data_IF_394433965656
#
_entry.id   IF_394433965656
#
_cell.length_a   1.000
_cell.length_b   1.000
_cell.length_c   1.000
_cell.angle_alpha   90.00
_cell.angle_beta   90.00
_cell.angle_gamma   90.00
#
_symmetry.space_group_name_H-M   'P 1'
#
loop_
_entity.id
_entity.type
_entity.pdbx_description
1 polymer ?
#
# COMPACT_ATOMS: atom_id res chain seq x y z
N UNK A 1 -23.59 -6.80 14.58
CA UNK A 1 -22.42 -7.55 13.40
C UNK A 1 -22.78 -8.56 13.28
N UNK A 2 -22.24 -8.80 12.17
CA UNK A 2 -21.94 -10.08 11.47
C UNK A 2 -21.02 -11.35 12.13
N UNK A 3 -21.25 -12.58 12.29
CA UNK A 3 -19.96 -13.42 13.42
C UNK A 3 -19.82 -14.78 12.82
N UNK A 4 -18.79 -15.48 12.20
CA UNK A 4 -17.79 -16.89 11.93
C UNK A 4 -17.26 -16.90 12.98
N UNK A 5 -17.21 -18.43 13.19
CA UNK A 5 -16.49 -18.68 14.29
C UNK A 5 -14.94 -19.10 12.68
N UNK A 6 -13.66 -19.10 13.74
CA UNK A 6 -12.62 -19.66 13.09
C UNK A 6 -12.29 -20.54 12.19
N UNK A 7 -12.99 -21.56 12.68
CA UNK A 7 -13.10 -22.91 11.94
C UNK A 7 -14.36 -22.87 10.66
N UNK A 8 -15.35 -21.93 10.90
CA UNK A 8 -15.74 -21.57 9.46
C UNK A 8 -15.16 -20.68 8.44
N UNK A 9 -14.27 -20.07 8.56
CA UNK A 9 -13.50 -19.38 7.74
C UNK A 9 -13.22 -19.69 6.12
N UNK A 10 -12.72 -21.28 6.41
CA UNK A 10 -12.71 -21.48 4.83
C UNK A 10 -14.19 -21.73 4.27
N UNK A 11 -15.38 -21.80 4.65
CA UNK A 11 -16.48 -22.08 4.40
C UNK A 11 -17.25 -20.62 3.60
N UNK A 12 -16.88 -19.81 4.06
CA UNK A 12 -16.89 -18.58 3.85
C UNK A 12 -15.87 -18.19 2.67
N UNK A 13 -14.52 -18.65 2.63
CA UNK A 13 -13.90 -18.23 1.64
C UNK A 13 -14.42 -19.10 0.07
N UNK A 14 -14.75 -20.11 0.62
CA UNK A 14 -15.35 -21.27 -0.80
C UNK A 14 -16.17 -20.49 -1.31
N UNK A 15 -17.52 -19.75 -0.49
CA UNK A 15 -18.37 -19.06 -0.74
C UNK A 15 -18.21 -17.83 -2.08
N UNK A 16 -17.22 -17.18 -1.35
CA UNK A 16 -16.46 -15.96 -2.41
C UNK A 16 -16.19 -16.51 -3.29
N UNK A 17 -15.09 -17.85 -3.38
CA UNK A 17 -14.23 -17.93 -4.52
C UNK A 17 -15.24 -18.81 -5.60
N UNK A 18 -16.48 -19.00 -5.47
CA UNK A 18 -17.55 -19.83 -6.37
C UNK A 18 -17.86 -18.73 -7.13
N UNK A 19 -17.94 -17.72 -7.01
CA UNK A 19 -18.66 -16.11 -7.34
C UNK A 19 -17.63 -15.31 -7.78
N UNK A 20 -16.55 -14.94 -7.58
CA UNK A 20 -15.71 -13.96 -7.68
C UNK A 20 -13.70 -14.53 -7.56
N UNK A 21 -12.92 -13.94 -7.90
CA UNK A 21 -11.67 -14.70 -7.83
C UNK A 21 -11.42 -13.93 -6.17
N UNK A 22 -10.77 -14.66 -5.16
CA UNK A 22 -10.67 -14.66 -4.20
C UNK A 22 -8.87 -14.46 -3.83
N UNK A 23 -8.52 -13.69 -3.28
CA UNK A 23 -7.01 -13.28 -2.31
C UNK A 23 -7.05 -13.64 -1.07
N UNK A 24 -6.19 -14.46 0.01
CA UNK A 24 -5.92 -14.19 1.05
C UNK A 24 -4.22 -14.09 1.22
N UNK A 25 -4.04 -13.56 2.55
CA UNK A 25 -2.75 -14.15 2.98
C UNK A 25 -2.58 -15.42 3.35
N UNK A 26 -1.13 -16.01 2.50
CA UNK A 26 -0.63 -17.58 2.70
C UNK A 26 0.73 -17.34 3.17
N UNK A 27 1.07 -18.28 3.91
CA UNK A 27 2.77 -18.56 3.73
C UNK A 27 3.41 -18.79 2.72
N UNK A 28 4.60 -18.51 2.91
CA UNK A 28 5.24 -18.59 1.68
C UNK A 28 6.76 -19.86 2.03
N UNK A 29 7.44 -20.46 1.25
CA UNK A 29 8.09 -21.09 1.19
C UNK A 29 9.12 -19.96 2.57
N UNK A 30 9.31 -18.89 2.73
CA UNK A 30 10.42 -18.37 3.11
C UNK A 30 9.92 -17.58 4.68
N UNK A 31 8.61 -18.45 5.20
CA UNK A 31 8.01 -18.19 6.88
C UNK A 31 7.36 -16.85 6.58
N UNK A 32 7.19 -16.12 5.01
CA UNK A 32 6.30 -14.24 5.19
C UNK A 32 5.23 -14.95 4.35
N UNK A 33 4.11 -14.22 4.77
CA UNK A 33 2.78 -13.73 3.64
C UNK A 33 3.06 -13.31 2.04
N UNK A 34 2.42 -14.02 1.68
CA UNK A 34 1.90 -13.40 0.50
C UNK A 34 0.43 -13.31 0.16
N UNK A 35 -0.12 -12.36 -0.34
CA UNK A 35 -1.54 -12.52 -0.74
C UNK A 35 -1.25 -13.19 -1.99
N UNK A 36 -2.03 -14.29 -1.99
CA UNK A 36 -2.14 -15.42 -2.91
C UNK A 36 -3.85 -15.67 -3.16
N UNK A 37 -3.87 -16.35 -4.42
CA UNK A 37 -5.56 -16.89 -4.74
C UNK A 37 -6.02 -17.98 -3.88
N UNK A 38 -7.08 -17.89 -3.64
CA UNK A 38 -7.28 -19.11 -2.47
C UNK A 38 -8.24 -20.07 -3.37
N UNK A 39 -7.63 -21.09 -3.02
CA UNK A 39 -7.87 -22.78 -3.41
C UNK A 39 -8.03 -23.69 -2.40
N UNK A 40 -9.03 -24.58 -2.73
CA UNK A 40 -9.34 -25.79 -1.48
C UNK A 40 -8.07 -26.21 -1.23
N UNK A 41 -8.06 -26.06 0.33
CA UNK A 41 -6.85 -26.98 0.97
C UNK A 41 -5.60 -25.67 1.27
N UNK A 42 -5.71 -24.22 0.56
CA UNK A 42 -5.12 -23.36 1.12
C UNK A 42 -5.40 -22.37 2.25
N UNK A 43 -4.53 -22.28 3.45
CA UNK A 43 -4.75 -22.35 4.65
C UNK A 43 -4.07 -20.56 4.90
N UNK A 44 -5.45 -19.28 6.07
CA UNK A 44 -5.20 -18.76 5.97
C UNK A 44 -4.01 -17.75 6.88
N UNK A 45 -2.62 -17.48 6.65
CA UNK A 45 -1.79 -17.14 7.03
C UNK A 45 -1.98 -16.53 8.61
N UNK A 46 -0.76 -16.95 9.92
CA UNK A 46 -1.29 -15.75 11.10
C UNK A 46 -0.37 -14.77 11.46
N UNK A 47 0.47 -14.23 10.17
CA UNK A 47 1.35 -13.35 9.74
C UNK A 47 0.82 -11.96 10.33
N UNK A 48 1.22 -10.88 10.72
CA UNK A 48 0.60 -9.35 11.00
C UNK A 48 0.21 -9.10 9.34
N UNK A 49 1.63 -9.09 8.78
CA UNK A 49 1.65 -8.55 7.32
C UNK A 49 2.47 -9.47 6.44
N UNK A 50 1.71 -9.28 5.17
CA UNK A 50 2.54 -9.81 3.56
C UNK A 50 3.49 -8.84 3.69
N UNK A 51 4.34 -9.45 2.80
CA UNK A 51 5.52 -8.59 2.19
C UNK A 51 5.09 -7.53 1.58
N UNK A 52 4.43 -7.75 0.52
CA UNK A 52 3.99 -6.84 -0.43
C UNK A 52 2.80 -6.45 0.03
N UNK A 53 2.30 -5.11 0.15
CA UNK A 53 0.90 -4.78 0.59
C UNK A 53 -0.02 -4.84 -0.17
N UNK A 54 -0.90 -4.99 -0.24
CA UNK A 54 -2.54 -5.24 -1.45
C UNK A 54 -2.52 -3.64 -2.47
N UNK A 55 -1.56 -3.28 -2.95
CA UNK A 55 -1.65 -2.31 -3.68
C UNK A 55 -1.51 -2.95 -5.30
N UNK A 56 -1.05 -4.22 -5.27
CA UNK A 56 -0.54 -4.97 -5.70
C UNK A 56 -2.05 -5.58 -6.59
N UNK A 57 -3.01 -5.30 -6.37
CA UNK A 57 -4.33 -5.66 -6.79
C UNK A 57 -4.69 -4.22 -7.92
N UNK A 58 -4.51 -3.41 -7.37
CA UNK A 58 -5.15 -2.09 -7.81
C UNK A 58 -4.27 -1.32 -8.77
N UNK A 59 -2.83 -1.77 -8.56
CA UNK A 59 -1.98 -0.92 -9.15
C UNK A 59 -0.47 -2.25 -9.18
N UNK A 60 -0.73 -2.76 -10.62
CA UNK A 60 -0.13 -4.07 -10.34
C UNK A 60 1.39 -3.78 -11.24
N UNK A 61 2.05 -4.84 -10.80
CA UNK A 61 3.92 -4.81 -11.00
C UNK A 61 3.74 -4.19 -12.54
N UNK A 62 3.35 -5.32 -13.62
CA UNK A 62 3.07 -4.72 -14.61
C UNK A 62 1.62 -4.67 -15.63
N UNK A 63 1.34 -4.16 -16.29
CA UNK A 63 -0.02 -4.11 -16.62
C UNK A 63 -0.30 -3.77 -18.30
N UNK A 64 -0.64 -4.06 -18.99
CA UNK A 64 -0.80 -3.96 -20.52
C UNK A 64 -1.95 -2.75 -20.48
N UNK A 65 -1.64 -1.62 -21.53
CA UNK A 65 -2.31 -0.58 -21.54
C UNK A 65 -2.93 -0.65 -22.76
N UNK A 66 -2.21 -0.95 -24.09
CA UNK A 66 -2.91 -0.81 -25.10
C UNK A 66 -1.83 -2.38 -26.37
N UNK A 67 -2.74 -3.04 -26.74
CA UNK A 67 -1.88 -3.77 -28.01
C UNK A 67 -2.53 -3.19 -29.24
N UNK A 68 -1.58 -3.05 -30.49
CA UNK A 68 -1.59 -2.27 -31.61
C UNK A 68 -1.48 -3.73 -32.43
N UNK A 69 -2.17 -3.75 -33.52
CA UNK A 69 -1.75 -5.01 -34.29
C UNK A 69 -2.05 -3.93 -35.92
N UNK A 70 -1.25 -4.17 -36.56
CA UNK A 70 -0.91 -3.84 -38.05
C UNK A 70 -1.53 -4.71 -38.85
N UNK A 71 -2.38 -4.67 -39.61
CA UNK A 71 -3.46 -4.86 -40.92
C UNK A 71 -3.30 -4.13 -42.36
N UNK A 72 -1.95 -4.56 -42.50
CA UNK A 72 -1.74 -3.30 -44.18
C UNK A 72 -1.94 -1.72 -43.42
N UNK A 73 -2.76 -1.30 -43.65
CA UNK A 73 -3.50 0.03 -43.53
C UNK A 73 -3.88 0.55 -42.65
N UNK A 74 -4.58 -0.88 -41.86
CA UNK A 74 -5.82 -1.26 -40.69
C UNK A 74 -4.69 -0.77 -39.37
N UNK A 75 -4.85 -0.08 -38.18
CA UNK A 75 -4.96 -0.40 -37.21
C UNK A 75 -6.00 -0.84 -36.12
N UNK A 76 -5.62 -2.11 -35.79
CA UNK A 76 -6.67 -2.64 -34.71
C UNK A 76 -6.20 -1.99 -33.11
N UNK A 77 -6.69 -1.38 -32.23
CA UNK A 77 -7.02 -1.28 -30.72
C UNK A 77 -7.31 -2.50 -29.99
N UNK A 78 -6.68 -3.06 -29.37
CA UNK A 78 -7.30 -3.77 -28.53
C UNK A 78 -6.98 -3.09 -26.32
N UNK A 79 -8.14 -2.87 -26.24
CA UNK A 79 -8.42 -2.33 -25.62
C UNK A 79 -8.13 -3.36 -23.96
N UNK A 80 -7.47 -3.26 -23.55
CA UNK A 80 -6.97 -4.58 -22.16
C UNK A 80 -7.56 -4.36 -20.90
N UNK A 81 -8.67 -3.41 -20.65
CA UNK A 81 -9.54 -2.75 -19.53
C UNK A 81 -10.75 -3.77 -19.84
N UNK A 82 -11.33 -4.38 -20.98
CA UNK A 82 -12.12 -5.07 -20.61
C UNK A 82 -12.28 -6.50 -19.81
N UNK A 83 -11.13 -7.13 -19.84
CA UNK A 83 -10.92 -8.43 -19.18
C UNK A 83 -10.99 -8.42 -17.85
N UNK A 84 -11.31 -7.32 -16.86
CA UNK A 84 -11.26 -7.31 -15.80
C UNK A 84 -12.10 -7.95 -15.17
N UNK A 85 -11.93 -8.97 -13.96
CA UNK A 85 -12.95 -9.87 -13.31
C UNK A 85 -13.46 -8.67 -12.00
N UNK A 86 -14.25 -9.08 -11.65
CA UNK A 86 -14.35 -8.47 -9.87
C UNK A 86 -13.94 -9.83 -9.18
N UNK A 87 -13.36 -9.28 -7.71
CA UNK A 87 -12.29 -9.90 -6.82
C UNK A 87 -12.40 -9.58 -5.22
N UNK A 88 -12.32 -10.26 -4.32
CA UNK A 88 -12.15 -9.99 -3.30
C UNK A 88 -11.10 -10.06 -2.77
N UNK A 89 -10.17 -9.41 -1.95
CA UNK A 89 -9.08 -9.51 -1.25
C UNK A 89 -9.12 -9.37 0.35
N UNK A 90 -8.99 -10.40 0.91
CA UNK A 90 -8.89 -10.53 2.78
C UNK A 90 -8.02 -10.16 3.10
N UNK A 91 -8.02 -9.87 4.33
CA UNK A 91 -6.82 -9.78 5.48
C UNK A 91 -5.94 -8.25 5.12
N UNK A 92 -6.79 -7.41 4.53
CA UNK A 92 -6.42 -5.82 4.08
C UNK A 92 -5.85 -5.74 5.67
N UNK A 93 -4.45 -4.93 5.92
CA UNK A 93 -4.67 -3.94 6.99
C UNK A 93 -4.70 -2.69 7.04
N UNK A 94 -5.43 -2.18 8.34
CA UNK A 94 -5.65 -0.50 8.20
C UNK A 94 -5.00 0.13 8.09
N UNK A 95 -3.17 0.27 7.90
CA UNK A 95 -2.38 0.76 7.13
C UNK A 95 -2.26 0.88 5.75
N UNK A 96 -2.69 -0.47 5.01
CA UNK A 96 -2.74 -0.62 3.93
C UNK A 96 -4.03 -0.45 3.24
N UNK A 97 -5.27 -0.59 3.71
CA UNK A 97 -6.76 -0.07 3.39
C UNK A 97 -6.87 1.68 3.37
N UNK A 98 -6.16 2.41 4.10
CA UNK A 98 -5.04 3.98 3.97
C UNK A 98 -4.97 4.50 2.80
N UNK A 99 -3.90 3.48 2.63
CA UNK A 99 -3.06 3.64 1.24
C UNK A 99 -3.57 4.17 0.15
N UNK A 100 -4.90 3.26 0.01
CA UNK A 100 -5.84 3.63 -0.94
C UNK A 100 -6.15 4.95 -1.22
N UNK A 101 -6.97 5.50 -0.07
CA UNK A 101 -6.91 7.28 -0.28
C UNK A 101 -5.56 7.83 -0.64
N UNK A 102 -4.74 7.86 -0.23
CA UNK A 102 -3.50 8.63 -0.83
C UNK A 102 -3.63 8.14 -2.13
N UNK A 103 -3.52 7.12 -2.21
CA UNK A 103 -3.47 6.88 -4.04
C UNK A 103 -4.78 7.24 -4.85
N UNK A 104 -5.77 6.73 -4.66
CA UNK A 104 -6.98 7.48 -5.07
C UNK A 104 -6.73 8.85 -5.54
N UNK A 105 -6.54 9.70 -4.09
CA UNK A 105 -6.05 11.36 -4.71
C UNK A 105 -5.44 11.69 -6.04
N UNK A 106 -4.96 10.64 -6.03
CA UNK A 106 -4.19 10.96 -7.54
C UNK A 106 -4.38 10.22 -8.59
N UNK A 107 -4.52 9.26 -8.78
CA UNK A 107 -5.02 8.52 -9.86
C UNK A 107 -6.78 8.36 -9.95
N UNK A 108 -7.27 8.96 -9.39
CA UNK A 108 -9.26 8.91 -9.07
C UNK A 108 -9.75 10.75 -8.78
N UNK A 109 -8.87 11.28 -8.33
CA UNK A 109 -9.22 12.64 -8.50
C UNK A 109 -8.77 13.71 -8.70
N UNK A 110 -7.56 13.78 -9.58
CA UNK A 110 -6.96 14.66 -10.27
C UNK A 110 -6.99 14.07 -11.69
N UNK A 111 -7.30 15.08 -12.15
CA UNK A 111 -7.01 15.01 -13.72
C UNK A 111 -6.05 15.10 -14.85
N UNK A 112 -6.01 13.74 -15.87
CA UNK A 112 -7.11 12.98 -15.98
C UNK A 112 -7.36 12.16 -15.20
N UNK A 113 -8.11 11.26 -15.21
CA UNK A 113 -8.62 10.19 -14.33
C UNK A 113 -7.56 8.70 -15.11
N UNK A 114 -6.74 7.92 -14.00
CA UNK A 114 -6.27 6.89 -14.35
C UNK A 114 -7.49 5.62 -14.19
N UNK A 115 -8.01 5.13 -15.58
CA UNK A 115 -8.61 4.65 -16.35
C UNK A 115 -8.57 2.94 -15.85
N UNK A 116 -7.20 2.41 -15.58
CA UNK A 116 -7.04 1.32 -15.08
C UNK A 116 -7.15 1.28 -14.04
N UNK A 117 -6.68 2.05 -13.25
CA UNK A 117 -6.84 2.24 -11.82
C UNK A 117 -8.20 2.00 -11.78
N UNK A 118 -8.97 3.29 -12.09
CA UNK A 118 -10.64 2.95 -11.69
C UNK A 118 -10.97 1.81 -11.79
N UNK A 119 -11.01 1.16 -12.81
CA UNK A 119 -11.33 -0.14 -13.61
C UNK A 119 -10.98 -1.00 -12.29
N UNK A 120 -9.94 -1.40 -11.97
CA UNK A 120 -9.28 -2.08 -10.84
C UNK A 120 -9.97 -1.65 -9.23
N UNK A 121 -10.50 -0.05 -9.14
CA UNK A 121 -10.85 0.15 -7.47
C UNK A 121 -12.26 -0.37 -7.70
N UNK A 122 -13.04 -0.38 -9.01
CA UNK A 122 -14.29 -0.48 -9.18
C UNK A 122 -14.99 -2.39 -9.18
N UNK A 123 -13.79 -3.31 -9.53
CA UNK A 123 -14.05 -4.72 -9.65
C UNK A 123 -13.60 -4.88 -8.63
N UNK A 124 -12.26 -4.41 -7.49
CA UNK A 124 -11.92 -5.09 -6.08
C UNK A 124 -12.95 -4.63 -5.37
N UNK A 125 -13.16 -5.49 -4.14
CA UNK A 125 -13.96 -5.73 -3.14
C UNK A 125 -12.44 -5.94 -1.87
N UNK A 126 -12.71 -5.12 -0.77
CA UNK A 126 -11.66 -4.83 0.30
C UNK A 126 -12.02 -5.29 2.00
N UNK A 127 -11.67 -6.56 2.30
CA UNK A 127 -12.52 -6.98 3.47
C UNK A 127 -10.59 -6.70 3.91
N UNK A 128 -11.27 -5.90 4.98
CA UNK A 128 -9.66 -5.56 5.96
C UNK A 128 -9.35 -6.36 7.21
N UNK A 129 -8.25 -6.65 7.78
CA UNK A 129 -8.41 -7.44 9.43
C UNK A 129 -7.55 -6.81 9.95
N UNK A 130 -8.49 -6.15 11.07
CA UNK A 130 -8.19 -5.55 12.10
C UNK A 130 -6.12 -5.98 12.89
N UNK A 131 -5.31 -5.11 13.18
CA UNK A 131 -4.74 -5.53 13.97
C UNK A 131 -4.78 -5.75 15.46
N UNK A 132 -4.21 -6.98 15.94
CA UNK A 132 -4.01 -7.96 17.55
C UNK A 132 -2.81 -7.27 17.88
N UNK A 133 -1.96 -7.40 17.24
CA UNK A 133 -0.55 -7.38 17.98
C UNK A 133 0.08 -6.46 16.81
N UNK A 134 0.57 -5.17 17.12
CA UNK A 134 1.52 -4.32 15.67
C UNK A 134 2.72 -4.99 15.76
N UNK A 135 3.27 -5.08 15.07
CA UNK A 135 5.09 -4.83 14.87
C UNK A 135 5.56 -4.04 15.06
N UNK A 136 7.27 -4.00 15.86
CA UNK A 136 7.66 -2.78 16.76
C UNK A 136 8.36 -1.98 15.49
N UNK A 137 8.72 -2.62 14.01
CA UNK A 137 8.69 -1.49 13.32
C UNK A 137 7.23 -0.72 12.77
N UNK A 138 6.24 -1.12 13.45
CA UNK A 138 5.19 -0.12 12.78
C UNK A 138 4.88 1.18 13.72
N UNK A 139 4.39 2.33 12.94
CA UNK A 139 4.31 3.67 13.56
C UNK A 139 2.91 4.35 12.65
N UNK A 140 2.00 3.31 12.39
CA UNK A 140 0.75 3.73 11.45
C UNK A 140 -0.13 4.64 13.01
N UNK A 141 0.14 5.32 14.11
CA UNK A 141 -0.15 5.96 15.24
C UNK A 141 0.30 7.20 14.42
N UNK A 142 1.57 7.27 14.37
CA UNK A 142 1.91 8.79 14.00
C UNK A 142 1.42 9.37 12.91
N UNK A 143 0.54 8.58 11.96
CA UNK A 143 -0.10 9.00 10.80
C UNK A 143 -1.63 9.24 11.19
N UNK A 144 -2.07 9.57 12.60
CA UNK A 144 -3.44 9.19 12.45
C UNK A 144 -4.19 7.89 12.32
N UNK A 145 -3.17 6.67 11.73
CA UNK A 145 -4.38 5.57 11.44
C UNK A 145 -4.12 4.77 13.47
N UNK A 146 -5.81 4.63 12.86
CA UNK A 146 -6.45 3.27 14.48
C UNK A 146 -6.08 1.59 14.01
N UNK A 147 -5.07 1.18 13.73
CA UNK A 147 -4.95 0.28 13.53
C UNK A 147 -6.12 -1.10 14.04
N UNK A 148 -6.81 -0.64 14.84
CA UNK A 148 -7.97 -1.36 15.42
C UNK A 148 -9.23 -0.94 14.85
N UNK A 149 -9.12 -0.28 14.00
CA UNK A 149 -10.64 -0.09 13.14
C UNK A 149 -10.44 0.09 11.61
N UNK A 150 -10.30 -0.72 10.91
CA UNK A 150 -9.42 -1.06 9.54
C UNK A 150 -10.15 -0.68 8.40
N UNK A 151 -10.94 -0.26 8.61
CA UNK A 151 -11.89 0.27 7.35
C UNK A 151 -12.15 -0.60 5.90
N UNK A 152 -11.95 -0.18 4.61
CA UNK A 152 -12.15 -0.72 3.51
C UNK A 152 -13.91 -1.16 2.94
N UNK A 153 -13.95 -1.84 2.13
CA UNK A 153 -15.26 -2.50 2.29
C UNK A 153 -15.81 -3.13 3.36
N UNK A 154 -15.63 -3.99 4.13
CA UNK A 154 -15.51 -4.07 5.12
C UNK A 154 -14.77 -4.75 6.19
N UNK A 155 -15.15 -4.10 7.16
CA UNK A 155 -14.09 -4.43 8.48
C UNK A 155 -14.20 -5.62 9.69
N UNK A 156 -13.18 -6.35 9.55
CA UNK A 156 -13.09 -7.59 10.00
C UNK A 156 -12.29 -7.34 11.41
N UNK A 157 -12.76 -8.61 12.44
CA UNK A 157 -12.03 -8.38 13.58
C UNK A 157 -11.90 -10.10 13.92
N UNK A 158 -10.83 -10.53 14.48
CA UNK A 158 -10.69 -12.03 14.85
C UNK A 158 -10.49 -11.92 16.50
N UNK A 159 -11.61 -12.33 17.27
CA UNK A 159 -11.69 -12.04 18.88
C UNK A 159 -11.94 -13.51 18.94
N UNK A 160 -11.23 -14.07 20.01
CA UNK A 160 -11.26 -15.26 20.61
C UNK A 160 -11.83 -16.90 19.97
N UNK A 161 -10.90 -16.89 18.38
CA UNK A 161 -11.41 -17.91 17.86
C UNK A 161 -12.76 -17.64 16.92
N UNK A 162 -13.27 -16.00 16.83
CA UNK A 162 -14.33 -16.06 16.22
C UNK A 162 -14.09 -14.52 15.25
N UNK A 163 -14.28 -14.83 13.94
CA UNK A 163 -14.37 -13.44 13.18
C UNK A 163 -15.97 -12.50 13.45
N UNK A 164 -15.71 -11.39 13.14
CA UNK A 164 -16.55 -10.02 13.44
C UNK A 164 -16.84 -9.49 12.33
N UNK A 165 -17.61 -9.32 11.67
CA UNK A 165 -17.73 -8.47 10.10
C UNK A 165 -18.28 -7.27 10.11
N UNK A 166 -18.49 -6.41 9.48
CA UNK A 166 -19.12 -4.78 9.82
C UNK A 166 -18.99 -4.15 7.97
N UNK A 167 -19.85 -4.32 7.43
CA UNK A 167 -19.73 -3.34 6.32
C UNK A 167 -19.93 -1.82 6.72
N UNK A 168 -18.90 -1.36 5.56
CA UNK A 168 -18.68 0.44 6.08
C UNK A 168 -19.44 0.81 4.05
N UNK A 169 -19.12 -0.10 3.19
CA UNK A 169 -20.00 0.47 1.97
C UNK A 169 -20.84 -0.48 1.47
N UNK A 170 -21.09 -0.17 0.10
CA UNK A 170 -22.87 -1.12 -0.46
C UNK A 170 -21.90 -1.95 -1.18
N UNK A 171 -20.78 -1.85 -1.86
CA UNK A 171 -20.25 -3.59 -1.93
C UNK A 171 -19.65 -4.22 -0.99
N UNK A 172 -19.19 -3.80 0.63
CA UNK A 172 -19.27 -4.84 1.37
C UNK A 172 -20.72 -5.08 2.00
N UNK A 173 -21.95 -4.10 1.91
CA UNK A 173 -22.97 -4.61 2.19
C UNK A 173 -23.38 -6.00 1.39
N UNK A 174 -23.68 -5.59 0.17
CA UNK A 174 -23.84 -6.83 -0.84
C UNK A 174 -22.74 -8.37 -0.38
N UNK A 175 -21.55 -7.98 -0.66
CA UNK A 175 -20.59 -9.21 -0.18
C UNK A 175 -21.23 -10.27 1.27
N UNK A 176 -21.62 -9.42 2.05
CA UNK A 176 -21.57 -10.22 3.57
C UNK A 176 -23.06 -10.55 3.17
N UNK A 177 -23.86 -9.29 2.65
CA UNK A 177 -25.28 -10.47 2.42
C UNK A 177 -25.48 -11.55 1.63
N UNK A 178 -24.57 -11.69 0.75
CA UNK A 178 -24.30 -12.44 -0.45
C UNK A 178 -24.00 -14.31 0.57
N UNK A 179 -23.48 -14.09 1.54
CA UNK A 179 -23.12 -15.18 2.65
C UNK A 179 -23.67 -15.03 3.76
N UNK A 180 -24.77 -14.77 3.85
CA UNK A 180 -25.82 -14.38 5.14
C UNK A 180 -25.76 -15.68 6.10
N UNK A 181 -26.23 -16.70 5.07
CA UNK A 181 -26.37 -17.84 5.55
C UNK A 181 -25.41 -18.82 6.53
N UNK A 182 -24.09 -17.81 6.38
CA UNK A 182 -23.03 -18.86 7.10
C UNK A 182 -22.78 -17.90 8.40
N UNK A 183 -23.79 -16.44 8.32
CA UNK A 183 -23.22 -15.54 9.57
C UNK A 183 -24.18 -16.23 10.89
N UNK A 184 -23.83 -15.69 11.89
CA UNK A 184 -24.78 -15.31 12.91
C UNK A 184 -24.52 -14.00 13.51
N UNK A 185 -25.65 -13.47 14.46
CA UNK A 185 -25.41 -12.01 14.90
C UNK A 185 -24.98 -12.04 15.90
N UNK A 186 -23.86 -11.11 16.27
CA UNK A 186 -23.21 -10.99 17.52
C UNK A 186 -23.16 -9.45 17.94
N UNK A 187 -23.08 -9.60 19.56
CA UNK A 187 -22.40 -8.09 19.85
C UNK A 187 -20.88 -7.27 19.80
N UNK A 188 -21.02 -6.14 19.52
CA UNK A 188 -19.56 -5.19 19.72
C UNK A 188 -18.71 -5.46 20.69
N UNK A 189 -19.25 -5.98 21.96
CA UNK A 189 -18.45 -6.00 23.38
C UNK A 189 -17.12 -6.48 22.63
N UNK A 190 -16.74 -7.64 22.36
CA UNK A 190 -15.83 -7.92 22.08
C UNK A 190 -14.32 -7.23 21.05
N UNK A 191 -15.00 -6.99 20.35
CA UNK A 191 -14.50 -5.94 19.42
C UNK A 191 -14.39 -4.93 20.10
N UNK A 192 -14.66 -3.65 20.76
CA UNK A 192 -14.35 -3.16 21.75
C UNK A 192 -13.54 -3.26 22.18
N UNK A 193 -13.30 -4.38 22.93
CA UNK A 193 -12.39 -4.92 24.13
C UNK A 193 -11.50 -5.03 23.38
N UNK A 194 -10.52 -5.68 22.13
CA UNK A 194 -10.20 -6.22 21.28
C UNK A 194 -9.19 -4.79 20.87
N UNK A 195 -10.30 -3.50 20.15
CA UNK A 195 -9.70 -2.49 20.25
C UNK A 195 -8.84 -1.53 20.79
N UNK A 196 -9.50 -1.82 22.35
CA UNK A 196 -8.89 -1.02 23.76
C UNK A 196 -7.25 -1.57 23.33
N UNK A 197 -6.95 -2.79 23.24
CA UNK A 197 -6.14 -3.69 23.63
C UNK A 197 -5.06 -3.35 22.82
N UNK A 198 -5.65 -3.72 21.42
CA UNK A 198 -5.06 -3.30 20.30
C UNK A 198 -4.34 -1.54 20.30
N UNK A 199 -5.17 -0.89 20.94
CA UNK A 199 -4.89 0.80 20.84
C UNK A 199 -3.31 1.01 21.75
N UNK A 200 -3.88 0.29 22.92
CA UNK A 200 -2.58 0.47 23.92
C UNK A 200 -1.55 0.04 23.62
N UNK A 201 -1.08 -1.49 22.74
CA UNK A 201 -0.03 -2.04 22.11
C UNK A 201 0.50 -0.89 21.31
N UNK A 202 -0.59 -0.35 20.01
CA UNK A 202 0.32 0.61 19.11
C UNK A 202 0.79 1.68 19.85
N UNK A 203 0.23 2.04 21.06
CA UNK A 203 1.07 3.25 21.37
C UNK A 203 1.95 3.04 22.78
N UNK A 204 2.41 1.77 22.86
CA UNK A 204 3.48 1.23 23.50
C UNK A 204 5.09 0.92 22.42
N UNK A 205 4.25 0.61 20.60
CA UNK A 205 5.59 0.99 19.51
C UNK A 205 6.49 1.89 20.00
N UNK A 206 7.53 1.61 19.61
CA UNK A 206 9.21 2.15 19.66
C UNK A 206 8.38 3.76 19.15
N UNK A 207 8.12 3.78 18.04
CA UNK A 207 7.81 5.08 17.12
C UNK A 207 6.25 5.93 16.55
N UNK A 208 5.83 5.22 17.86
CA UNK A 208 3.96 5.23 17.96
C UNK A 208 3.78 7.02 17.93
N UNK A 209 4.94 7.72 19.01
CA UNK A 209 4.85 8.96 18.52
C UNK A 209 6.04 10.16 17.76
N UNK A 210 6.14 8.99 16.59
CA UNK A 210 7.21 9.94 15.80
C UNK A 210 6.59 11.50 15.31
N UNK A 211 7.21 12.65 15.83
CA UNK A 211 6.93 14.03 15.49
C UNK A 211 7.55 14.24 14.05
N UNK A 212 6.24 15.04 13.51
CA UNK A 212 6.32 14.96 11.91
C UNK A 212 6.29 16.79 11.57
N UNK A 213 5.75 17.17 13.10
CA UNK A 213 5.46 18.85 12.63
C UNK A 213 6.72 19.98 12.28
N UNK A 214 8.15 19.10 12.24
CA UNK A 214 9.10 19.57 11.65
C UNK A 214 9.19 19.53 10.06
N UNK A 215 7.94 18.72 9.81
CA UNK A 215 8.17 17.88 8.02
C UNK A 215 6.76 18.89 7.10
N UNK A 216 6.33 20.19 7.78
CA UNK A 216 5.18 20.79 7.24
C UNK A 216 6.07 21.64 5.61
N UNK A 217 5.16 21.87 5.08
CA UNK A 217 5.32 22.18 3.58
C UNK A 217 6.11 23.74 3.58
N UNK A 218 6.01 24.18 4.95
CA UNK A 218 6.67 25.87 5.05
C UNK A 218 7.61 26.11 4.79
N UNK A 219 8.53 25.14 5.26
CA UNK A 219 10.57 25.07 5.47
C UNK A 219 10.61 23.76 3.79
N UNK A 220 10.13 23.84 2.93
CA UNK A 220 10.23 23.21 2.43
C UNK A 220 12.13 22.99 1.74
N UNK A 221 12.39 24.14 1.07
CA UNK A 221 13.77 24.67 0.86
C UNK A 221 14.78 24.24 1.78
N UNK A 222 14.44 24.59 3.22
CA UNK A 222 15.42 24.40 4.22
C UNK A 222 15.55 22.83 4.67
N UNK A 223 14.49 22.13 4.06
CA UNK A 223 14.60 20.90 4.54
C UNK A 223 15.05 20.21 3.23
N UNK A 224 15.40 20.85 2.07
CA UNK A 224 15.71 20.38 0.82
C UNK A 224 17.28 20.60 0.61
N UNK A 225 17.68 20.98 1.41
CA UNK A 225 19.24 21.98 1.30
C UNK A 225 20.04 21.67 2.39
N UNK A 226 18.86 20.68 3.33
CA UNK A 226 19.75 20.07 4.72
C UNK A 226 20.65 19.43 4.33
N UNK A 227 22.24 19.79 5.54
CA UNK A 227 23.15 18.82 4.89
C UNK A 227 23.08 17.52 5.36
N UNK A 228 21.95 16.97 6.17
CA UNK A 228 21.49 15.39 6.39
C UNK A 228 21.54 14.68 5.06
N UNK A 229 21.10 15.63 4.17
CA UNK A 229 20.93 14.53 2.90
C UNK A 229 22.58 13.51 2.32
N UNK A 230 23.35 13.91 2.20
CA UNK A 230 24.44 13.95 2.10
C UNK A 230 24.50 12.41 3.09
N UNK A 231 25.17 12.61 4.16
CA UNK A 231 25.48 11.77 5.07
C UNK A 231 24.17 10.24 5.34
N UNK A 232 22.89 10.83 5.12
CA UNK A 232 22.12 9.86 4.98
C UNK A 232 21.93 9.08 4.14
N UNK A 233 22.80 9.32 2.26
CA UNK A 233 22.33 9.07 1.22
C UNK A 233 23.43 7.72 1.34
N UNK A 234 24.89 8.33 1.87
CA UNK A 234 25.98 7.48 1.55
C UNK A 234 25.61 5.89 2.27
N UNK A 235 25.04 5.82 2.70
CA UNK A 235 24.47 4.26 3.17
C UNK A 235 23.37 3.47 2.59
N UNK A 236 23.05 4.26 1.45
CA UNK A 236 22.03 4.02 0.59
C UNK A 236 22.26 2.96 -0.75
N UNK A 237 21.88 2.01 -0.49
CA UNK A 237 21.97 0.95 -1.32
C UNK A 237 21.35 1.18 -3.14
N UNK A 238 20.48 2.06 -3.32
CA UNK A 238 19.67 2.51 -4.29
C UNK A 238 18.90 1.34 -4.87
N UNK A 239 18.62 0.22 -4.07
CA UNK A 239 17.87 -1.11 -4.48
C UNK A 239 16.43 -1.02 -4.97
N UNK A 240 15.89 0.03 -4.28
CA UNK A 240 14.46 0.43 -4.09
C UNK A 240 13.43 -0.75 -3.86
N UNK A 241 13.89 -1.65 -2.72
CA UNK A 241 13.25 -2.93 -2.06
C UNK A 241 12.14 -1.77 -0.83
N UNK A 242 12.41 -0.53 -0.98
CA UNK A 242 11.42 0.41 0.12
C UNK A 242 10.42 1.26 -1.04
N UNK A 243 10.82 1.10 -1.86
CA UNK A 243 9.47 1.12 -3.31
C UNK A 243 8.57 0.47 -3.33
N UNK A 244 9.07 -0.86 -3.24
CA UNK A 244 8.59 -1.89 -4.06
C UNK A 244 7.21 -2.42 -2.92
N UNK A 245 7.86 -2.30 -1.51
CA UNK A 245 6.99 -2.83 -0.53
C UNK A 245 6.54 -1.67 0.01
N UNK A 246 6.72 -0.31 -0.04
CA UNK A 246 5.50 0.50 0.16
C UNK A 246 4.40 0.76 -0.54
N UNK A 247 3.56 0.55 -0.10
CA UNK A 247 1.36 0.65 -0.47
C UNK A 247 1.14 1.69 -1.02
N UNK A 248 1.64 3.64 -0.27
CA UNK A 248 1.69 4.67 -1.35
C UNK A 248 2.59 4.84 -2.00
N UNK A 249 3.42 4.18 -2.62
CA UNK A 249 4.45 4.18 -3.67
C UNK A 249 3.54 4.08 -4.75
N UNK A 250 3.54 4.95 -6.00
CA UNK A 250 2.86 4.94 -7.27
C UNK A 250 3.87 5.33 -8.57
N UNK A 251 5.05 5.26 -8.46
CA UNK A 251 5.88 5.56 -9.30
C UNK A 251 5.92 4.50 -10.53
N UNK A 252 5.51 4.87 -11.69
CA UNK A 252 5.83 3.37 -13.22
C UNK A 252 6.52 4.24 -14.11
N UNK A 253 6.70 3.20 -15.11
CA UNK A 253 7.31 3.78 -16.85
C UNK A 253 6.38 3.21 -17.04
N UNK A 254 6.25 3.42 -18.69
CA UNK A 254 5.52 2.98 -19.56
C UNK A 254 6.32 2.60 -20.76
N UNK A 255 6.29 1.81 -21.44
CA UNK A 255 7.28 0.91 -22.26
C UNK A 255 6.29 -0.09 -23.61
N UNK A 256 7.00 0.22 -24.55
CA UNK A 256 6.45 -0.20 -26.18
C UNK A 256 7.01 -1.91 -26.32
N UNK A 257 6.79 -3.06 -26.46
CA UNK A 257 7.74 -3.79 -27.06
C UNK A 257 6.90 -4.25 -28.17
N UNK A 258 7.70 -4.74 -29.31
CA UNK A 258 7.40 -4.97 -29.92
C UNK A 258 7.32 -6.86 -29.63
N UNK A 259 6.35 -7.42 -30.33
CA UNK A 259 5.60 -8.69 -29.98
C UNK A 259 5.64 -9.05 -31.53
N UNK A 260 6.25 -8.99 -32.47
CA UNK A 260 6.18 -9.57 -33.84
C UNK A 260 4.84 -9.60 -34.85
N UNK A 261 4.16 -10.92 -34.65
CA UNK A 261 3.03 -11.13 -35.45
C UNK A 261 1.77 -10.41 -35.12
N UNK A 262 2.21 -10.49 -33.01
CA UNK A 262 1.19 -9.87 -32.41
C UNK A 262 1.04 -8.35 -31.95
N UNK A 263 1.76 -7.79 -32.89
CA UNK A 263 1.91 -6.40 -33.01
C UNK A 263 2.59 -5.48 -31.77
N UNK A 264 2.50 -4.47 -31.64
CA UNK A 264 3.14 -3.75 -30.62
C UNK A 264 2.45 -3.61 -29.52
N UNK A 265 3.13 -3.99 -27.95
CA UNK A 265 2.04 -4.38 -26.82
C UNK A 265 3.29 -3.13 -25.84
N UNK A 266 1.82 -2.13 -25.41
CA UNK A 266 2.54 -0.83 -24.64
C UNK A 266 1.82 -1.28 -22.88
N UNK A 267 2.98 -1.28 -22.13
CA UNK A 267 2.62 -1.70 -20.70
C UNK A 267 3.26 -0.30 -19.69
N UNK A 268 2.34 -0.42 -18.90
CA UNK A 268 3.12 0.35 -17.64
C UNK A 268 3.21 -1.00 -16.50
N UNK A 269 5.29 -0.41 -16.19
CA UNK A 269 5.70 -1.19 -15.23
C UNK A 269 6.02 -0.48 -13.96
N UNK A 270 5.96 -0.95 -12.62
CA UNK A 270 6.64 -0.35 -11.78
C UNK A 270 7.78 0.33 -11.93
N UNK A 271 7.95 1.29 -11.44
CA UNK A 271 8.97 2.33 -11.36
C UNK A 271 9.30 2.94 -10.01
N UNK A 272 11.01 3.31 -9.78
CA UNK A 272 11.30 4.20 -8.66
C UNK A 272 11.89 5.41 -9.03
N UNK A 273 10.90 6.36 -7.54
CA UNK A 273 12.07 7.90 -8.20
C UNK A 273 13.06 8.07 -7.17
N UNK A 274 13.98 6.59 -6.88
CA UNK A 274 15.30 6.29 -6.77
C UNK A 274 16.10 5.72 -7.65
N UNK A 275 15.27 5.37 -8.55
CA UNK A 275 16.08 5.11 -10.02
C UNK A 275 16.72 6.05 -11.25
N UNK A 276 17.79 5.95 -11.45
CA UNK A 276 18.12 6.84 -12.33
C UNK A 276 17.43 7.50 -13.60
N UNK A 277 17.18 5.80 -14.43
CA UNK A 277 16.46 5.92 -15.88
C UNK A 277 14.69 6.83 -15.50
N UNK A 278 14.12 6.47 -14.18
CA UNK A 278 12.97 7.33 -14.14
C UNK A 278 13.04 8.64 -14.09
N UNK A 279 13.88 9.04 -14.20
CA UNK A 279 13.70 10.79 -14.43
C UNK A 279 14.71 11.37 -15.34
N UNK A 280 14.89 10.12 -16.40
CA UNK A 280 15.91 10.00 -17.94
C UNK A 280 15.24 10.74 -19.02
N UNK A 281 15.29 12.28 -19.24
CA UNK A 281 15.01 12.52 -20.28
C UNK A 281 15.81 12.94 -21.53
N UNK A 282 15.64 13.02 -22.66
CA UNK A 282 15.84 13.09 -23.86
C UNK A 282 17.44 13.94 -24.03
N UNK A 283 17.46 15.11 -23.35
CA UNK A 283 18.95 15.62 -22.84
C UNK A 283 19.45 15.52 -21.57
N UNK A 284 18.64 15.29 -20.56
CA UNK A 284 19.59 15.39 -19.27
C UNK A 284 18.61 14.88 -18.06
N UNK A 285 19.38 14.41 -17.17
CA UNK A 285 18.42 13.77 -15.97
C UNK A 285 18.48 15.28 -15.00
N UNK A 286 17.80 15.23 -14.10
CA UNK A 286 17.61 16.31 -13.31
C UNK A 286 17.89 15.59 -11.65
N UNK A 287 18.42 14.47 -11.72
CA UNK A 287 18.80 13.96 -10.57
C UNK A 287 20.21 12.95 -10.89
N UNK A 288 21.18 13.87 -10.91
CA UNK A 288 22.27 12.99 -11.62
C UNK A 288 23.28 12.36 -10.47
N UNK A 289 23.07 12.45 -9.08
CA UNK A 289 23.33 11.48 -7.47
C UNK A 289 22.29 10.97 -7.09
N UNK A 290 22.69 9.83 -6.44
CA UNK A 290 22.30 8.92 -5.58
C UNK A 290 21.80 10.19 -4.43
N UNK A 291 22.38 11.01 -3.70
CA UNK A 291 21.43 11.82 -2.92
C UNK A 291 20.39 12.41 -3.07
N UNK A 292 20.31 12.71 -4.62
CA UNK A 292 19.24 13.63 -4.85
C UNK A 292 17.89 12.52 -5.26
N UNK A 293 18.60 11.57 -5.94
CA UNK A 293 17.59 10.50 -5.74
C UNK A 293 17.23 9.56 -4.23
N UNK A 294 17.75 9.67 -3.51
CA UNK A 294 17.09 9.48 -2.21
C UNK A 294 16.65 10.42 -1.41
N UNK A 295 17.01 12.16 -1.49
CA UNK A 295 16.29 13.26 -1.21
C UNK A 295 14.98 12.96 -1.89
N UNK A 296 14.46 12.95 -2.88
CA UNK A 296 13.19 12.78 -4.03
C UNK A 296 12.11 11.82 -2.93
N UNK A 297 12.27 10.52 -2.76
CA UNK A 297 11.59 9.70 -1.52
C UNK A 297 11.01 10.14 -0.59
N UNK A 298 12.19 10.50 0.17
CA UNK A 298 11.47 11.18 1.35
C UNK A 298 10.93 12.76 1.39
N UNK A 299 11.67 13.75 0.37
CA UNK A 299 11.01 14.96 -0.03
C UNK A 299 9.24 14.50 -0.66
N UNK A 300 9.37 13.42 -1.14
CA UNK A 300 8.17 13.73 -1.67
C UNK A 300 6.85 12.96 -0.60
N UNK A 301 6.81 12.07 0.11
CA UNK A 301 6.25 11.65 1.35
C UNK A 301 6.10 12.38 2.15
N UNK A 302 7.22 13.22 2.96
CA UNK A 302 7.13 14.15 4.04
C UNK A 302 6.85 15.68 3.83
N UNK A 303 7.16 16.12 2.34
CA UNK A 303 6.85 17.56 2.05
C UNK A 303 6.20 17.73 0.72
N UNK A 304 6.07 17.27 -0.14
CA UNK A 304 5.90 17.70 -1.74
C UNK A 304 4.14 17.08 -1.77
N UNK A 305 4.16 15.69 -1.49
CA UNK A 305 2.70 15.82 -1.18
C UNK A 305 1.86 15.60 -0.50
N UNK A 306 2.12 16.43 0.92
CA UNK A 306 1.40 17.23 1.83
C UNK A 306 1.36 18.67 1.45
N UNK A 307 2.21 19.41 0.57
CA UNK A 307 1.78 20.53 0.12
C UNK A 307 0.47 20.48 -1.07
N UNK A 308 0.83 19.52 -1.81
CA UNK A 308 -0.60 19.07 -2.78
C UNK A 308 -1.82 18.58 -2.28
N UNK A 309 -1.86 18.30 -1.25
CA UNK A 309 -2.61 17.44 -0.91
C UNK A 309 -3.07 17.43 0.67
N UNK A 310 -3.70 18.85 0.85
CA UNK A 310 -3.68 19.29 2.46
C UNK A 310 -2.95 18.41 3.83
N UNK A 311 -1.99 18.73 3.76
CA UNK A 311 -0.90 18.37 4.42
C UNK A 311 -1.10 16.57 5.06
N UNK A 312 -1.84 15.91 4.13
CA UNK A 312 -1.99 14.36 4.20
C UNK A 312 -0.74 13.86 4.14
N UNK A 313 0.20 12.87 4.69
CA UNK A 313 1.38 12.57 4.52
C UNK A 313 1.26 11.46 3.28
N UNK A 314 2.18 11.38 2.46
CA UNK A 314 2.38 9.94 1.21
C UNK A 314 3.07 8.93 2.26
N UNK A 315 2.80 8.31 3.42
CA UNK A 315 3.52 7.49 4.19
C UNK A 315 1.63 7.05 5.54
N UNK A 316 2.16 5.62 5.71
CA UNK A 316 0.50 4.96 6.21
C UNK A 316 1.56 4.12 7.85
N UNK A 317 2.56 4.44 8.13
CA UNK A 317 3.21 3.82 9.07
C UNK A 317 3.58 2.58 9.27
N UNK A 318 3.14 2.08 8.03
CA UNK A 318 3.20 -0.06 8.06
C UNK A 318 4.45 -0.54 8.29
N UNK A 319 5.51 0.13 8.91
CA UNK A 319 6.71 -0.51 8.78
C UNK A 319 7.81 -1.47 7.60
N UNK A 320 7.26 -1.50 6.76
CA UNK A 320 7.37 -2.80 5.50
C UNK A 320 8.58 -2.13 5.12
N UNK A 321 8.99 -0.39 5.20
CA UNK A 321 10.62 0.00 4.68
C UNK A 321 11.72 -0.35 5.67
N UNK A 322 10.97 -0.27 7.19
CA UNK A 322 11.78 -0.82 7.99
C UNK A 322 12.58 -2.26 8.36
N UNK A 323 11.50 -3.19 7.77
CA UNK A 323 12.08 -4.38 7.95
C UNK A 323 12.71 -5.14 6.78
N UNK A 324 12.61 -4.57 5.62
CA UNK A 324 12.99 -4.87 4.38
C UNK A 324 14.60 -4.16 4.19
N UNK A 325 14.84 -3.36 4.69
CA UNK A 325 16.07 -2.52 4.12
C UNK A 325 16.80 -3.01 4.42
N UNK A 326 18.16 -3.57 3.51
CA UNK A 326 19.33 -4.23 3.81
C UNK A 326 20.51 -3.46 4.83
N UNK A 327 20.06 -2.07 4.70
CA UNK A 327 20.78 -1.35 5.42
C UNK A 327 20.26 -0.73 6.58
N UNK A 328 19.61 -1.03 6.92
CA UNK A 328 18.27 -0.38 8.06
C UNK A 328 18.05 1.12 7.60
N UNK A 329 18.28 1.54 6.84
CA UNK A 329 17.63 3.05 6.70
C UNK A 329 15.75 2.93 6.04
N UNK A 330 15.58 3.87 6.98
CA UNK A 330 14.24 3.99 6.58
C UNK A 330 13.63 5.53 6.65
N UNK A 331 12.19 5.69 6.99
CA UNK A 331 12.05 6.81 7.08
C UNK A 331 11.75 7.93 8.56
N UNK A 332 12.01 6.58 9.39
CA UNK A 332 11.95 7.12 10.64
C UNK A 332 13.13 7.50 11.28
N UNK A 333 14.47 7.11 10.45
CA UNK A 333 16.07 7.48 10.42
C UNK A 333 15.85 9.22 10.04
N UNK A 334 15.20 9.06 8.83
CA UNK A 334 15.25 10.25 8.39
C UNK A 334 14.84 11.27 9.04
N UNK A 335 13.47 10.92 9.46
CA UNK A 335 12.78 12.09 10.66
C UNK A 335 13.57 12.49 11.82
N UNK A 336 13.91 11.38 12.57
CA UNK A 336 14.66 11.33 13.74
C UNK A 336 16.00 12.56 13.47
N UNK A 337 16.70 12.29 12.59
CA UNK A 337 18.03 12.85 12.25
C UNK A 337 17.54 14.25 11.41
N UNK A 338 16.67 14.69 10.82
CA UNK A 338 16.44 16.06 10.81
C UNK A 338 16.14 16.80 12.09
N UNK A 339 14.73 16.00 12.85
CA UNK A 339 14.33 16.88 14.23
C UNK A 339 15.68 17.06 14.90
N UNK A 340 15.95 16.21 15.03
CA UNK A 340 17.61 16.51 16.03
C UNK A 340 18.65 17.98 15.66
N UNK A 341 18.71 18.05 13.96
CA UNK A 341 19.63 19.00 13.80
C UNK A 341 19.12 20.09 14.50
N UNK A 342 19.87 21.40 14.76
CA UNK A 342 20.19 22.57 15.11
C UNK A 342 19.26 23.31 14.54
N UNK A 343 18.47 24.20 15.11
CA UNK A 343 17.29 25.38 13.92
C UNK A 343 17.95 26.13 12.87
N UNK A 344 19.38 26.51 13.16
CA UNK A 344 20.11 27.33 12.69
C UNK A 344 20.92 26.94 11.35
N UNK A 345 21.16 25.31 10.97
CA UNK A 345 21.89 24.53 10.11
C UNK A 345 23.29 24.22 10.64
N UNK A 346 23.64 25.08 11.12
CA UNK A 346 24.83 24.84 11.74
C UNK A 346 24.89 22.91 12.26
N UNK A 347 26.28 23.12 11.75
CA UNK A 347 26.83 21.35 11.84
C UNK A 347 26.89 21.04 13.48
N UNK A 348 26.12 19.97 14.33
CA UNK A 348 26.38 19.53 15.61
C UNK A 348 28.15 19.58 15.23
N UNK A 349 29.24 20.12 16.14
CA UNK A 349 30.30 19.64 16.57
C UNK A 349 30.43 18.33 16.95
#
# INVERSE_FOLDING_TARGET
MFTLPESKINDFFKLIASKEDLYIPVDNNSGKADFTAWKEGVELSKALKTVRSAKDFFFPKAENLVNLRMEGKHVEVEDPRKDLKDFVVFGVRACDAKSFEIVDAVYLHMDPVDSYYKNRRDHGTVITLACTDPAKTCFCAAYKIDAAVPGGDVSAWLCDGTFYFEANTDKGKALLESAKSLFAEGSDDKVKKQQEETRKKCAATPFANLDLSKWKGKDMLKIFNSPMWEKLSESCLGCGTCTYVCPTCMCFDIRDFDAGENGVKQFRCWDSCMYSDFTQMAAANPRLTQKERFRQRFMHKLVYYPMAHEDNWQCVGCGRCLENCPIHMNIVKVVKTYNEMPADGGNAQ
#
